data_IF_523560418051
#
_entry.id   IF_523560418051
#
_cell.length_a   1.000
_cell.length_b   1.000
_cell.length_c   1.000
_cell.angle_alpha   90.00
_cell.angle_beta   90.00
_cell.angle_gamma   90.00
#
_symmetry.space_group_name_H-M   'P 1'
#
loop_
_entity.id
_entity.type
_entity.pdbx_description
1 polymer ?
#
# COMPACT_ATOMS: atom_id res chain seq x y z
N UNK A 1 -33.77 57.52 18.02
CA UNK A 1 -32.86 58.58 18.43
C UNK A 1 -31.91 56.82 19.45
N UNK A 2 -31.35 56.37 18.88
CA UNK A 2 -30.88 55.72 20.17
C UNK A 2 -29.84 55.72 21.40
N UNK A 3 -30.47 56.18 22.23
CA UNK A 3 -29.36 56.56 23.65
C UNK A 3 -28.07 55.58 23.92
N UNK A 4 -26.77 55.94 23.39
CA UNK A 4 -26.14 55.63 23.33
C UNK A 4 -25.98 56.17 25.06
N UNK A 5 -25.92 54.88 26.07
CA UNK A 5 -26.02 54.80 27.31
C UNK A 5 -24.12 54.92 27.58
N UNK A 6 -23.83 55.83 28.51
CA UNK A 6 -22.28 55.85 28.72
C UNK A 6 -21.90 54.93 28.98
N UNK A 7 -20.94 53.91 28.68
CA UNK A 7 -20.36 52.70 29.24
C UNK A 7 -19.85 53.16 30.70
N UNK A 8 -19.60 52.56 31.92
CA UNK A 8 -18.67 53.23 32.99
C UNK A 8 -17.54 53.09 32.97
N UNK A 9 -17.10 54.14 33.48
CA UNK A 9 -15.27 53.69 33.57
C UNK A 9 -15.07 52.29 33.34
N UNK A 10 -15.48 51.46 34.39
CA UNK A 10 -15.27 50.32 34.52
C UNK A 10 -15.80 49.25 33.38
N UNK A 11 -17.00 49.14 33.43
CA UNK A 11 -17.13 48.79 32.01
C UNK A 11 -16.39 48.64 30.67
N UNK A 12 -15.61 50.09 30.70
CA UNK A 12 -14.55 50.55 29.63
C UNK A 12 -13.32 49.25 29.85
N UNK A 13 -12.83 50.00 30.99
CA UNK A 13 -11.58 49.19 31.72
C UNK A 13 -11.95 47.68 31.34
N UNK A 14 -13.12 46.79 31.47
CA UNK A 14 -12.81 45.53 31.71
C UNK A 14 -13.02 45.25 30.33
N UNK A 15 -13.50 45.71 29.20
CA UNK A 15 -13.61 45.12 27.81
C UNK A 15 -12.52 45.56 27.17
N UNK A 16 -11.48 46.32 27.90
CA UNK A 16 -10.33 47.02 27.62
C UNK A 16 -8.86 45.57 27.81
N UNK A 17 -9.32 45.01 29.13
CA UNK A 17 -8.51 44.14 29.39
C UNK A 17 -8.88 42.84 29.02
N UNK A 18 -10.15 42.63 28.38
CA UNK A 18 -10.85 41.42 27.47
C UNK A 18 -10.17 41.34 26.26
N UNK A 19 -10.07 42.76 25.38
CA UNK A 19 -9.07 42.55 24.44
C UNK A 19 -7.74 42.16 24.41
N UNK A 20 -7.06 43.01 25.13
CA UNK A 20 -5.72 42.69 25.19
C UNK A 20 -5.18 40.91 25.80
N UNK A 21 -5.82 40.59 27.06
CA UNK A 21 -5.92 39.45 26.97
C UNK A 21 -6.44 38.60 25.75
N UNK A 22 -6.88 38.85 25.21
CA UNK A 22 -7.45 37.94 23.65
C UNK A 22 -6.28 38.27 22.51
N UNK A 23 -5.97 39.14 22.84
CA UNK A 23 -4.56 39.57 21.74
C UNK A 23 -3.21 39.02 22.25
N UNK A 24 -2.89 38.80 23.49
CA UNK A 24 -1.86 37.86 23.98
C UNK A 24 -0.73 39.29 24.11
N UNK A 25 -1.71 40.73 23.78
CA UNK A 25 -0.20 41.36 24.09
C UNK A 25 -0.40 42.50 25.45
N UNK A 26 0.45 43.25 25.34
CA UNK A 26 1.12 43.69 26.85
C UNK A 26 0.27 44.99 26.86
N UNK A 27 -0.65 45.59 27.40
CA UNK A 27 -1.01 47.36 28.10
C UNK A 27 0.01 47.97 28.09
N UNK A 28 -0.15 48.77 26.81
CA UNK A 28 0.37 49.98 27.02
C UNK A 28 0.60 51.41 27.78
N UNK A 29 1.54 52.31 28.52
CA UNK A 29 1.77 52.54 29.74
C UNK A 29 0.26 53.56 29.56
N UNK A 30 -0.44 54.22 29.09
CA UNK A 30 -1.47 55.25 29.12
C UNK A 30 -2.68 54.28 29.68
N UNK A 31 -2.63 52.89 28.59
CA UNK A 31 -3.96 51.63 29.14
C UNK A 31 -3.73 51.58 30.44
N UNK A 32 -2.29 51.62 31.25
CA UNK A 32 -2.45 50.31 32.75
C UNK A 32 -2.77 51.64 33.68
N UNK A 33 -2.07 52.62 33.26
CA UNK A 33 -2.69 54.33 34.03
C UNK A 33 -4.47 53.87 34.08
N UNK A 34 -5.14 54.44 33.14
CA UNK A 34 -6.40 54.37 32.90
C UNK A 34 -7.18 53.24 33.60
N UNK A 35 -6.58 51.76 33.32
CA UNK A 35 -7.61 50.58 33.86
C UNK A 35 -7.17 50.39 35.22
N UNK A 36 -5.77 51.11 36.20
CA UNK A 36 -5.43 51.18 37.46
C UNK A 36 -6.39 52.10 38.30
N UNK A 37 -6.77 53.19 37.50
CA UNK A 37 -7.33 54.02 38.09
C UNK A 37 -9.18 54.10 37.69
N UNK A 38 -9.70 53.18 36.70
CA UNK A 38 -10.91 53.23 36.92
C UNK A 38 -11.49 51.87 37.59
N UNK A 39 -10.32 50.88 37.91
CA UNK A 39 -10.54 49.63 38.53
C UNK A 39 -10.10 49.94 39.93
N UNK A 40 -9.14 50.44 40.40
CA UNK A 40 -8.80 51.02 41.85
C UNK A 40 -7.69 50.17 42.59
N UNK A 41 -7.13 49.48 41.53
CA UNK A 41 -5.99 48.38 41.67
C UNK A 41 -4.91 48.84 41.53
N UNK A 42 -3.84 48.42 42.72
CA UNK A 42 -2.53 48.47 42.17
C UNK A 42 -1.70 47.86 40.73
N UNK A 43 -0.85 47.84 40.23
CA UNK A 43 0.04 47.52 38.58
C UNK A 43 -0.18 46.36 38.68
N UNK A 44 0.40 45.13 39.94
CA UNK A 44 0.25 44.07 40.63
C UNK A 44 -1.01 43.46 40.59
N UNK A 45 -2.02 44.28 40.59
CA UNK A 45 -3.35 43.48 40.39
C UNK A 45 -3.87 42.95 38.99
N UNK A 46 -3.65 44.14 38.45
CA UNK A 46 -3.90 44.21 37.28
C UNK A 46 -3.07 43.72 36.60
N UNK A 47 -2.11 43.25 36.54
CA UNK A 47 -1.49 41.62 36.09
C UNK A 47 -2.13 40.38 36.19
N UNK A 48 -2.51 40.43 37.16
CA UNK A 48 -3.10 39.10 37.79
C UNK A 48 -4.33 39.19 37.23
N UNK A 49 -5.23 40.05 36.99
CA UNK A 49 -6.35 40.23 36.22
C UNK A 49 -6.02 39.71 34.72
N UNK A 50 -5.42 40.56 34.15
CA UNK A 50 -4.59 40.37 32.99
C UNK A 50 -4.57 38.47 32.45
N UNK A 51 -3.92 38.01 33.35
CA UNK A 51 -3.64 36.61 33.30
C UNK A 51 -4.77 35.84 33.65
N UNK A 52 -5.77 36.08 34.30
CA UNK A 52 -7.13 35.78 34.81
C UNK A 52 -8.16 35.77 33.44
N UNK A 53 -7.70 36.67 32.79
CA UNK A 53 -8.58 36.90 31.85
C UNK A 53 -8.22 36.03 30.26
N UNK A 54 -6.97 36.24 30.03
CA UNK A 54 -6.29 35.05 29.34
C UNK A 54 -6.75 33.87 29.54
N UNK A 55 -6.56 32.78 31.08
CA UNK A 55 -7.08 31.71 31.02
C UNK A 55 -8.61 31.45 30.64
N UNK A 56 -9.47 32.48 31.04
CA UNK A 56 -10.77 32.41 30.67
C UNK A 56 -11.26 32.24 28.73
N UNK A 57 -10.35 33.30 28.58
CA UNK A 57 -9.87 33.51 26.98
C UNK A 57 -9.86 31.76 26.02
N UNK A 58 -8.50 31.85 26.64
CA UNK A 58 -8.46 30.37 26.09
C UNK A 58 -9.05 28.94 26.69
N UNK A 59 -9.54 28.96 27.40
CA UNK A 59 -10.62 27.99 28.20
C UNK A 59 -11.80 27.96 27.02
N UNK A 60 -12.20 29.27 26.91
CA UNK A 60 -13.30 29.31 25.73
C UNK A 60 -12.78 28.94 24.72
N UNK A 61 -11.63 29.05 23.83
CA UNK A 61 -11.10 28.97 22.88
C UNK A 61 -11.47 27.12 22.57
N UNK A 62 -10.68 26.17 23.81
CA UNK A 62 -10.67 24.81 23.96
C UNK A 62 -12.43 24.31 23.86
N UNK A 63 -12.79 24.77 24.41
CA UNK A 63 -14.26 23.99 24.91
C UNK A 63 -14.93 24.68 23.76
N UNK A 64 -14.91 25.84 22.88
CA UNK A 64 -15.82 26.26 21.86
C UNK A 64 -17.14 27.05 22.72
N UNK A 65 -17.63 27.26 21.51
CA UNK A 65 -19.22 28.09 22.14
C UNK A 65 -19.88 27.21 21.73
N UNK A 66 -21.48 27.24 22.59
CA UNK A 66 -22.37 26.46 22.36
C UNK A 66 -22.71 26.32 20.96
N UNK A 67 -23.01 27.10 20.34
CA UNK A 67 -22.88 27.10 18.55
C UNK A 67 -22.03 26.11 18.38
N UNK A 68 -20.64 26.32 18.74
CA UNK A 68 -19.88 25.37 17.85
C UNK A 68 -19.87 23.84 18.18
N UNK A 69 -20.38 23.35 19.44
CA UNK A 69 -20.98 22.06 20.07
C UNK A 69 -22.19 21.75 19.14
N UNK A 70 -23.51 22.59 18.96
CA UNK A 70 -24.46 22.17 18.44
C UNK A 70 -24.10 21.75 17.34
N UNK A 71 -23.48 22.51 16.35
CA UNK A 71 -22.92 22.56 15.02
C UNK A 71 -22.02 21.02 14.92
N UNK A 72 -20.79 20.82 16.17
CA UNK A 72 -20.84 18.93 16.18
C UNK A 72 -21.86 18.17 16.40
N UNK A 73 -22.87 18.06 16.83
CA UNK A 73 -23.49 17.81 17.37
C UNK A 73 -24.88 17.39 15.55
N UNK A 74 -24.89 18.05 15.35
CA UNK A 74 -25.39 18.00 13.86
C UNK A 74 -24.40 16.91 12.82
N UNK A 75 -23.53 17.79 12.57
CA UNK A 75 -22.56 16.50 12.17
C UNK A 75 -22.54 15.21 12.66
N UNK A 76 -22.67 15.32 13.92
CA UNK A 76 -22.72 13.24 14.06
C UNK A 76 -23.52 12.90 13.97
N UNK A 77 -25.20 13.95 13.85
CA UNK A 77 -26.20 12.80 13.80
C UNK A 77 -26.10 12.10 12.08
N UNK A 78 -25.89 13.56 11.37
CA UNK A 78 -25.48 13.00 10.04
C UNK A 78 -24.77 11.84 9.56
N UNK A 79 -23.61 11.72 10.14
CA UNK A 79 -22.73 10.62 10.02
C UNK A 79 -23.36 9.48 10.47
N UNK A 80 -24.09 9.57 11.75
CA UNK A 80 -24.62 8.17 12.28
C UNK A 80 -26.17 7.92 11.43
N UNK A 81 -26.14 8.83 10.45
CA UNK A 81 -27.55 8.65 9.69
C UNK A 81 -26.94 7.86 8.77
N UNK A 82 -26.05 8.34 7.62
CA UNK A 82 -25.38 7.96 6.62
C UNK A 82 -24.72 6.73 6.93
N UNK A 83 -23.89 6.56 8.19
CA UNK A 83 -23.66 5.12 8.70
C UNK A 83 -25.22 3.89 8.56
N UNK A 84 -25.89 4.68 9.10
CA UNK A 84 -27.10 3.21 9.42
C UNK A 84 -28.11 3.32 8.55
N UNK A 85 -27.66 3.71 7.17
CA UNK A 85 -28.60 3.72 5.87
C UNK A 85 -27.66 3.11 5.52
N UNK A 86 -25.82 3.28 5.19
CA UNK A 86 -25.46 2.22 4.10
C UNK A 86 -24.94 1.06 4.58
N UNK A 87 -24.84 0.56 6.06
CA UNK A 87 -24.72 -0.59 6.62
C UNK A 87 -25.35 -1.80 6.56
N UNK A 88 -27.00 -1.78 6.36
CA UNK A 88 -26.97 -3.06 5.67
C UNK A 88 -27.31 -3.24 4.28
N UNK A 89 -26.48 -2.38 3.54
CA UNK A 89 -26.36 -2.62 1.92
C UNK A 89 -25.42 -3.22 1.85
N UNK A 90 -24.05 -3.08 2.44
CA UNK A 90 -22.68 -3.49 3.04
C UNK A 90 -23.17 -4.65 2.99
N UNK A 91 -23.46 -4.97 4.32
CA UNK A 91 -24.09 -6.21 4.84
C UNK A 91 -24.56 -7.36 3.86
N UNK A 92 -25.56 -6.67 3.17
CA UNK A 92 -25.77 -7.58 2.37
C UNK A 92 -24.84 -7.85 0.96
N UNK A 93 -24.22 -6.89 0.51
CA UNK A 93 -23.04 -7.26 -0.24
C UNK A 93 -22.03 -8.46 0.00
N UNK A 94 -21.38 -8.05 1.57
CA UNK A 94 -20.39 -9.12 2.14
C UNK A 94 -21.28 -10.60 1.94
N UNK A 95 -22.49 -10.64 2.08
CA UNK A 95 -22.89 -11.82 2.45
C UNK A 95 -22.91 -12.32 0.91
N UNK A 96 -23.52 -12.07 0.20
CA UNK A 96 -23.42 -12.21 -1.18
C UNK A 96 -22.48 -12.37 -2.13
N UNK A 97 -21.42 -11.70 -1.73
CA UNK A 97 -19.59 -11.99 -2.08
C UNK A 97 -18.95 -12.94 -1.21
N UNK A 98 -19.42 -13.46 -0.12
CA UNK A 98 -19.01 -14.64 1.24
C UNK A 98 -20.22 -15.56 0.33
N UNK A 99 -21.44 -16.02 -0.30
CA UNK A 99 -21.70 -16.97 -0.92
C UNK A 99 -21.28 -17.16 -2.70
N UNK A 100 -20.82 -16.06 -3.57
CA UNK A 100 -20.41 -16.04 -4.89
C UNK A 100 -18.83 -16.81 -4.12
N UNK A 101 -17.84 -16.40 -3.06
CA UNK A 101 -17.07 -17.23 -3.07
C UNK A 101 -16.70 -18.83 -2.75
N UNK A 102 -17.90 -19.54 -2.02
CA UNK A 102 -18.34 -20.47 -1.35
C UNK A 102 -18.59 -21.46 -2.75
N UNK A 103 -19.51 -21.07 -3.58
CA UNK A 103 -19.56 -21.76 -4.93
C UNK A 103 -18.36 -21.70 -5.84
N UNK A 104 -17.70 -20.47 -5.97
CA UNK A 104 -16.11 -20.79 -6.26
C UNK A 104 -15.36 -21.73 -6.66
N UNK A 105 -15.03 -21.87 -4.88
CA UNK A 105 -14.53 -22.89 -3.74
C UNK A 105 -14.86 -23.89 -3.87
N UNK A 106 -15.94 -24.41 -3.89
CA UNK A 106 -17.03 -25.74 -4.23
C UNK A 106 -16.99 -26.10 -5.78
N UNK A 107 -16.61 -25.25 -6.94
CA UNK A 107 -16.46 -25.61 -8.31
C UNK A 107 -15.25 -26.09 -8.75
N UNK A 108 -14.01 -25.08 -7.63
CA UNK A 108 -12.87 -25.45 -7.83
C UNK A 108 -12.37 -26.71 -7.47
N UNK A 109 -12.79 -26.97 -5.88
CA UNK A 109 -12.77 -28.14 -5.77
C UNK A 109 -13.24 -29.61 -6.49
N UNK A 110 -14.34 -29.22 -7.01
CA UNK A 110 -14.94 -30.31 -8.03
C UNK A 110 -14.08 -30.45 -9.00
N UNK A 111 -13.83 -29.28 -9.82
CA UNK A 111 -12.55 -29.46 -11.04
C UNK A 111 -11.60 -30.13 -10.54
N UNK A 112 -10.81 -30.03 -9.36
CA UNK A 112 -9.77 -30.75 -9.20
C UNK A 112 -9.90 -32.01 -8.90
N UNK A 113 -10.88 -32.50 -8.14
CA UNK A 113 -11.50 -33.81 -8.34
C UNK A 113 -11.26 -34.55 -9.85
N UNK A 114 -12.54 -33.50 -10.72
CA UNK A 114 -12.18 -34.48 -12.14
C UNK A 114 -10.73 -34.41 -12.80
N UNK A 115 -9.75 -33.22 -12.75
CA UNK A 115 -8.96 -33.10 -13.45
C UNK A 115 -8.29 -34.66 -12.76
N UNK A 116 -8.40 -35.09 -11.21
CA UNK A 116 -7.48 -36.14 -10.66
C UNK A 116 -8.21 -37.68 -11.35
N UNK A 117 -9.45 -37.51 -11.39
CA UNK A 117 -9.78 -39.03 -12.12
C UNK A 117 -9.24 -39.07 -13.62
N UNK A 118 -9.70 -37.61 -14.11
CA UNK A 118 -9.13 -38.00 -15.31
C UNK A 118 -7.59 -38.47 -15.75
N UNK A 119 -6.99 -37.77 -14.79
CA UNK A 119 -5.34 -37.81 -15.03
C UNK A 119 -5.17 -40.08 -14.62
N UNK A 120 -5.97 -40.44 -13.52
CA UNK A 120 -6.18 -41.59 -13.25
C UNK A 120 -6.40 -42.07 -14.62
N UNK A 121 -7.87 -41.80 -15.20
CA UNK A 121 -8.25 -42.43 -16.58
C UNK A 121 -7.15 -42.49 -17.69
N UNK A 122 -6.54 -41.72 -18.06
CA UNK A 122 -5.27 -41.31 -18.58
C UNK A 122 -3.68 -42.20 -18.60
N UNK A 123 -3.89 -43.10 -17.25
CA UNK A 123 -2.62 -43.57 -16.90
C UNK A 123 -3.33 -45.04 -16.72
N UNK A 124 -4.01 -45.07 -17.17
CA UNK A 124 -4.95 -46.73 -16.63
C UNK A 124 -4.33 -46.75 -18.66
N UNK A 125 -5.22 -46.16 -18.81
CA UNK A 125 -5.32 -46.27 -20.79
C UNK A 125 -3.79 -46.40 -20.90
N UNK A 126 -2.82 -45.51 -20.40
CA UNK A 126 -1.53 -45.80 -21.00
C UNK A 126 -0.18 -46.73 -20.12
N UNK A 127 -1.32 -47.69 -19.36
CA UNK A 127 -0.68 -49.00 -18.91
C UNK A 127 -0.77 -49.82 -19.38
N UNK A 128 -2.08 -49.63 -20.39
CA UNK A 128 -2.44 -50.73 -21.64
C UNK A 128 -1.55 -50.77 -22.69
N UNK A 129 -1.08 -49.57 -22.83
CA UNK A 129 -0.40 -49.33 -24.12
C UNK A 129 1.31 -50.14 -23.97
N UNK A 130 1.63 -50.07 -25.50
CA UNK A 130 2.98 -51.35 -25.55
C UNK A 130 3.94 -50.39 -24.81
N UNK A 131 4.86 -51.13 -24.21
CA UNK A 131 6.16 -50.37 -23.39
C UNK A 131 6.96 -49.85 -24.28
N UNK A 132 7.17 -50.22 -25.77
CA UNK A 132 8.17 -49.70 -26.46
C UNK A 132 7.33 -48.22 -26.80
N UNK A 133 6.41 -48.01 -27.18
CA UNK A 133 5.37 -46.73 -27.13
C UNK A 133 5.30 -45.80 -26.39
N UNK A 134 5.21 -46.58 -25.06
CA UNK A 134 5.75 -45.52 -23.76
C UNK A 134 7.06 -45.07 -24.01
N UNK A 135 7.88 -45.83 -24.15
CA UNK A 135 9.63 -45.74 -24.07
C UNK A 135 9.97 -44.44 -25.30
N UNK A 136 9.36 -44.70 -26.53
CA UNK A 136 9.16 -43.81 -26.97
C UNK A 136 9.09 -42.72 -27.26
N UNK A 137 7.91 -41.94 -26.52
CA UNK A 137 6.81 -41.10 -25.82
C UNK A 137 7.91 -40.31 -25.29
N UNK A 138 8.11 -41.28 -24.13
CA UNK A 138 9.41 -40.21 -23.03
C UNK A 138 10.51 -39.83 -23.71
N UNK A 139 11.16 -40.66 -24.64
CA UNK A 139 12.49 -40.41 -25.63
C UNK A 139 12.11 -38.86 -26.06
N UNK A 140 11.02 -38.44 -26.87
CA UNK A 140 10.46 -37.34 -27.43
C UNK A 140 10.14 -36.70 -26.62
N UNK A 141 9.12 -36.61 -25.35
CA UNK A 141 8.93 -36.16 -24.44
C UNK A 141 10.34 -34.82 -23.79
N UNK A 142 11.05 -36.45 -23.29
CA UNK A 142 12.76 -35.43 -22.86
C UNK A 142 13.05 -34.48 -23.96
N UNK A 143 13.63 -35.07 -25.17
CA UNK A 143 13.93 -34.01 -26.48
C UNK A 143 13.01 -32.47 -26.60
N UNK A 144 11.96 -32.87 -26.26
CA UNK A 144 10.87 -31.81 -26.28
C UNK A 144 11.30 -30.76 -25.06
N UNK A 145 11.88 -31.23 -24.13
CA UNK A 145 12.02 -30.63 -22.79
C UNK A 145 13.18 -29.86 -22.56
N UNK A 146 14.08 -30.39 -23.04
CA UNK A 146 15.72 -30.29 -23.57
C UNK A 146 15.69 -28.68 -24.45
N UNK A 147 14.61 -28.89 -25.55
CA UNK A 147 14.62 -28.01 -26.68
C UNK A 147 14.05 -26.44 -26.30
N UNK A 148 12.92 -26.67 -25.65
CA UNK A 148 12.08 -25.59 -25.38
C UNK A 148 11.42 -25.43 -23.98
N UNK A 149 11.21 -26.29 -23.01
CA UNK A 149 10.32 -26.52 -22.00
C UNK A 149 11.81 -25.81 -20.90
N UNK A 150 13.33 -25.93 -21.21
CA UNK A 150 14.55 -25.96 -20.19
C UNK A 150 14.35 -23.73 -20.89
N UNK A 151 14.02 -23.81 -22.04
CA UNK A 151 14.22 -22.28 -22.37
C UNK A 151 13.29 -21.27 -22.15
N UNK A 152 12.01 -22.30 -21.91
CA UNK A 152 11.07 -21.13 -21.26
C UNK A 152 11.15 -21.14 -19.91
N UNK A 153 11.01 -21.75 -19.58
CA UNK A 153 11.64 -22.08 -17.54
C UNK A 153 13.03 -20.87 -17.46
N UNK A 154 14.06 -21.02 -18.25
CA UNK A 154 14.93 -19.52 -17.71
C UNK A 154 14.42 -18.28 -18.46
N UNK A 155 13.70 -18.15 -19.62
CA UNK A 155 12.97 -16.97 -19.85
C UNK A 155 12.34 -16.52 -18.44
N UNK A 156 11.10 -17.74 -18.02
CA UNK A 156 10.84 -16.94 -16.78
C UNK A 156 11.21 -16.31 -15.60
N UNK A 157 12.13 -17.23 -15.21
CA UNK A 157 13.12 -17.22 -13.97
C UNK A 157 13.71 -15.67 -14.54
N UNK A 158 14.27 -15.44 -15.21
CA UNK A 158 14.54 -14.16 -15.49
C UNK A 158 13.94 -12.87 -15.63
N UNK A 159 12.48 -13.29 -15.61
CA UNK A 159 11.32 -12.24 -15.67
C UNK A 159 11.13 -12.08 -14.28
N UNK A 160 11.31 -13.28 -13.71
CA UNK A 160 10.96 -13.09 -12.04
C UNK A 160 12.23 -12.70 -10.87
N UNK A 161 13.29 -13.10 -11.60
CA UNK A 161 14.51 -11.91 -11.22
C UNK A 161 14.64 -10.27 -11.53
N UNK A 162 14.05 -9.75 -12.74
CA UNK A 162 13.52 -8.61 -13.11
C UNK A 162 12.87 -7.38 -12.20
N UNK A 163 11.88 -8.56 -12.07
CA UNK A 163 10.54 -8.18 -10.99
C UNK A 163 10.93 -7.87 -9.79
N UNK A 164 12.02 -9.01 -9.51
CA UNK A 164 12.40 -8.67 -7.68
C UNK A 164 13.56 -7.35 -7.93
N UNK A 165 13.79 -7.03 -8.97
CA UNK A 165 14.81 -6.09 -8.83
C UNK A 165 14.20 -4.93 -9.30
N UNK A 166 12.73 -5.11 -9.70
CA UNK A 166 11.99 -3.59 -9.98
C UNK A 166 11.26 -2.85 -8.68
N UNK A 167 10.88 -4.05 -7.99
CA UNK A 167 10.15 -4.14 -6.40
C UNK A 167 10.75 -3.94 -5.55
N UNK A 168 12.32 -4.09 -5.28
CA UNK A 168 13.10 -3.84 -4.35
C UNK A 168 13.22 -2.53 -3.84
N UNK A 169 12.79 -2.04 -2.76
CA UNK A 169 12.84 -0.69 -1.61
C UNK A 169 14.28 -0.59 -1.44
N UNK A 170 15.15 0.80 -2.47
CA UNK A 170 16.41 0.75 -2.29
C UNK A 170 16.73 1.37 -1.09
N UNK A 171 17.04 1.08 0.22
CA UNK A 171 17.67 1.83 0.72
C UNK A 171 18.87 1.08 1.55
N UNK A 172 19.31 2.08 2.13
CA UNK A 172 21.23 1.64 2.82
C UNK A 172 20.91 1.17 4.02
N UNK A 173 20.00 -0.03 3.64
CA UNK A 173 19.94 -1.20 5.36
C UNK A 173 20.58 -2.64 4.35
N UNK A 174 21.38 -3.47 5.36
CA UNK A 174 21.98 -4.44 5.23
C UNK A 174 21.19 -5.63 4.02
N UNK A 175 20.03 -5.37 4.16
CA UNK A 175 19.67 -6.65 3.79
C UNK A 175 19.60 -6.42 1.87
N UNK A 176 18.73 -4.79 1.54
CA UNK A 176 18.96 -4.30 0.41
C UNK A 176 20.88 -4.41 -0.13
N UNK A 177 21.47 -4.03 0.43
CA UNK A 177 23.16 -3.99 0.07
C UNK A 177 23.49 -5.72 -0.27
N UNK A 178 23.09 -6.79 0.89
CA UNK A 178 23.19 -7.96 0.20
C UNK A 178 22.57 -8.41 -0.69
N UNK A 179 21.81 -8.46 -0.94
CA UNK A 179 20.38 -8.48 -2.61
C UNK A 179 21.23 -7.96 -3.78
N UNK A 180 21.59 -6.36 -3.80
CA UNK A 180 22.30 -6.32 -4.64
C UNK A 180 23.94 -6.42 -4.50
N UNK A 181 24.17 -6.93 -3.86
CA UNK A 181 25.26 -7.37 -3.52
C UNK A 181 25.88 -8.68 -4.52
N UNK A 182 24.65 -9.77 -4.38
CA UNK A 182 24.63 -10.89 -4.94
C UNK A 182 24.24 -10.71 -6.42
N UNK A 183 24.07 -9.99 -7.05
CA UNK A 183 23.46 -9.11 -8.21
C UNK A 183 25.05 -8.39 -8.72
N UNK A 184 25.60 -7.91 -7.76
CA UNK A 184 26.62 -7.39 -8.20
C UNK A 184 27.92 -8.28 -8.85
N UNK A 185 27.66 -10.25 -7.81
CA UNK A 185 28.75 -10.86 -7.90
C UNK A 185 28.21 -11.72 -9.06
N UNK A 186 27.25 -12.02 -9.45
CA UNK A 186 26.29 -12.54 -10.59
C UNK A 186 26.65 -11.80 -11.70
N UNK A 187 26.82 -10.29 -12.27
CA UNK A 187 26.85 -9.31 -13.30
C UNK A 187 27.89 -8.88 -13.55
N UNK A 188 28.86 -8.86 -12.26
CA UNK A 188 30.08 -8.06 -12.74
C UNK A 188 30.12 -6.54 -12.41
N UNK A 189 28.52 -6.30 -12.45
CA UNK A 189 28.39 -4.77 -12.25
C UNK A 189 28.55 -3.94 -10.66
N UNK A 190 28.96 -3.07 -10.58
CA UNK A 190 29.32 -2.32 -9.48
C UNK A 190 27.80 -1.33 -8.76
N UNK A 191 27.15 -1.54 -7.68
CA UNK A 191 26.26 -0.63 -7.74
C UNK A 191 26.17 -0.20 -5.85
N UNK A 192 26.93 -1.09 -5.23
CA UNK A 192 27.77 -0.35 -3.53
C UNK A 192 28.85 0.05 -3.89
N UNK A 193 28.62 1.20 -2.81
CA UNK A 193 29.85 2.02 -2.37
C UNK A 193 30.30 1.48 -1.40
N UNK A 194 31.44 0.77 -1.51
CA UNK A 194 32.02 0.12 -0.02
C UNK A 194 32.57 1.33 0.19
N UNK A 195 32.62 1.91 1.50
CA UNK A 195 33.44 2.94 1.89
C UNK A 195 34.54 2.08 3.12
N UNK A 196 35.54 2.75 3.37
CA UNK A 196 36.85 1.82 3.96
C UNK A 196 35.93 1.78 5.59
N UNK A 197 36.76 0.96 6.28
CA UNK A 197 36.63 0.54 7.59
C UNK A 197 35.88 1.62 8.65
N UNK A 198 34.71 1.39 8.97
CA UNK A 198 33.62 2.31 10.19
C UNK A 198 32.63 3.28 9.32
N UNK A 199 32.98 3.03 7.77
CA UNK A 199 31.59 3.62 7.13
C UNK A 199 30.81 2.74 6.71
N UNK A 200 29.70 2.89 6.77
CA UNK A 200 28.39 2.30 5.84
C UNK A 200 28.62 2.35 4.39
N UNK A 201 28.42 0.85 3.90
CA UNK A 201 28.52 1.33 2.35
C UNK A 201 26.71 1.46 2.18
N UNK A 202 26.73 1.86 1.11
CA UNK A 202 25.52 2.98 0.49
C UNK A 202 25.81 2.40 -1.27
N UNK A 203 24.09 2.06 -1.66
CA UNK A 203 23.76 2.43 -2.48
C UNK A 203 23.63 3.17 -3.72
N UNK A 204 24.44 3.04 -5.06
CA UNK A 204 24.83 4.02 -5.91
C UNK A 204 23.18 3.77 -6.82
N UNK A 205 21.95 4.49 -6.18
CA UNK A 205 21.00 4.45 -6.92
C UNK A 205 20.64 4.27 -8.47
N UNK A 206 21.32 5.87 -8.62
CA UNK A 206 21.55 5.89 -10.27
C UNK A 206 22.21 5.07 -11.30
N UNK A 207 23.79 4.39 -10.61
CA UNK A 207 23.97 2.87 -10.92
C UNK A 207 22.80 1.39 -11.33
N UNK A 208 22.09 1.55 -10.28
CA UNK A 208 21.06 0.88 -9.93
C UNK A 208 19.72 1.01 -10.71
N UNK A 209 19.48 2.25 -10.53
CA UNK A 209 18.08 2.35 -11.57
C UNK A 209 18.67 2.18 -12.81
N UNK A 210 19.92 2.61 -13.32
CA UNK A 210 20.09 2.19 -15.12
C UNK A 210 20.23 0.73 -15.17
N UNK A 211 20.69 0.07 -14.35
CA UNK A 211 20.68 -1.29 -14.48
C UNK A 211 19.51 -2.05 -14.22
N UNK A 212 18.25 -1.41 -13.96
CA UNK A 212 16.94 -1.82 -13.63
C UNK A 212 15.97 -1.71 -14.83
N UNK A 213 16.18 -0.48 -15.50
CA UNK A 213 15.55 0.17 -16.79
C UNK A 213 16.23 -0.95 -17.80
N UNK A 214 17.87 -0.81 -17.73
CA UNK A 214 18.40 -1.74 -18.82
C UNK A 214 17.80 -3.20 -18.70
N UNK A 215 17.19 -3.69 -17.62
CA UNK A 215 16.64 -5.18 -17.61
C UNK A 215 15.19 -5.23 -18.07
N UNK A 216 14.53 -4.14 -17.46
CA UNK A 216 12.81 -4.15 -18.17
C UNK A 216 12.99 -3.61 -19.10
N UNK A 217 13.64 -3.19 -20.12
CA UNK A 217 13.84 -3.06 -21.69
C UNK A 217 13.97 -4.56 -22.33
N UNK A 218 14.48 -5.40 -21.77
CA UNK A 218 14.48 -7.00 -21.87
C UNK A 218 13.18 -7.57 -21.51
N UNK A 219 12.13 -7.36 -20.63
CA UNK A 219 11.09 -7.84 -20.70
C UNK A 219 10.29 -8.40 -21.81
N UNK A 220 10.17 -7.32 -22.59
CA UNK A 220 9.13 -8.08 -23.86
C UNK A 220 9.79 -9.28 -24.46
N UNK A 221 11.24 -9.22 -24.70
CA UNK A 221 11.60 -9.97 -25.68
C UNK A 221 11.85 -11.30 -24.95
N UNK A 222 11.63 -11.53 -23.61
CA UNK A 222 11.89 -12.27 -22.46
C UNK A 222 10.36 -13.09 -22.38
N UNK A 223 9.25 -12.23 -22.52
CA UNK A 223 7.68 -12.91 -22.50
C UNK A 223 7.80 -13.46 -23.48
N UNK A 224 8.10 -12.71 -25.05
CA UNK A 224 8.06 -13.79 -26.76
C UNK A 224 9.14 -14.62 -26.36
N UNK A 225 10.47 -15.10 -25.95
CA UNK A 225 10.68 -16.31 -26.02
C UNK A 225 10.08 -17.69 -24.95
N UNK A 226 9.34 -16.68 -23.81
CA UNK A 226 8.63 -17.67 -22.88
C UNK A 226 7.65 -18.92 -23.53
N UNK A 227 6.82 -17.40 -24.11
CA UNK A 227 5.71 -18.18 -24.61
C UNK A 227 5.73 -18.84 -25.43
N UNK A 228 6.73 -18.31 -26.88
CA UNK A 228 7.23 -19.20 -27.98
C UNK A 228 7.92 -20.52 -27.47
N UNK A 229 8.57 -20.82 -26.60
CA UNK A 229 9.12 -22.01 -26.53
C UNK A 229 7.82 -22.69 -25.33
N UNK A 230 7.05 -22.20 -24.72
CA UNK A 230 5.93 -22.96 -24.21
C UNK A 230 5.31 -23.43 -25.51
N UNK A 231 4.81 -22.68 -25.83
CA UNK A 231 3.95 -22.70 -27.02
C UNK A 231 4.20 -24.36 -27.95
N UNK A 232 5.94 -23.98 -28.62
CA UNK A 232 6.51 -25.15 -29.00
C UNK A 232 6.88 -26.29 -28.24
N UNK A 233 6.34 -26.62 -26.93
CA UNK A 233 6.70 -27.46 -26.42
C UNK A 233 5.31 -28.50 -26.13
N UNK A 234 4.37 -27.37 -25.84
CA UNK A 234 3.17 -28.26 -25.72
C UNK A 234 2.87 -28.55 -27.12
N UNK A 235 2.88 -28.01 -28.35
CA UNK A 235 2.69 -28.79 -29.53
C UNK A 235 3.34 -29.81 -30.06
N UNK A 236 4.63 -30.27 -29.16
CA UNK A 236 5.48 -31.20 -29.35
C UNK A 236 5.04 -32.34 -28.88
N UNK A 237 4.34 -32.10 -27.56
CA UNK A 237 3.86 -32.84 -26.56
C UNK A 237 2.75 -33.92 -26.80
N UNK A 238 1.95 -32.61 -27.42
CA UNK A 238 0.41 -33.58 -28.18
C UNK A 238 0.86 -33.81 -29.65
N UNK A 239 1.66 -33.00 -30.08
CA UNK A 239 1.74 -34.37 -31.41
C UNK A 239 3.03 -35.57 -31.15
N UNK A 240 3.45 -35.91 -30.25
CA UNK A 240 3.66 -36.57 -29.30
C UNK A 240 3.11 -38.13 -28.82
N UNK A 241 2.18 -37.47 -27.85
CA UNK A 241 0.47 -38.33 -27.43
C UNK A 241 -0.03 -39.01 -28.75
N UNK A 242 -0.56 -38.38 -29.64
CA UNK A 242 -1.32 -38.72 -30.72
C UNK A 242 -0.36 -39.57 -31.64
N UNK A 243 0.99 -38.92 -32.07
CA UNK A 243 1.64 -40.25 -32.71
C UNK A 243 2.08 -41.56 -32.19
N UNK A 244 1.77 -41.74 -30.42
CA UNK A 244 2.49 -42.92 -30.02
C UNK A 244 1.92 -43.62 -28.79
N UNK A 245 0.46 -42.63 -28.70
CA UNK A 245 -0.11 -43.15 -27.27
C UNK A 245 -1.59 -43.45 -27.87
N UNK A 246 -2.31 -42.66 -28.68
CA UNK A 246 -3.61 -42.49 -29.33
C UNK A 246 -4.01 -43.70 -30.18
N UNK A 247 -3.07 -44.85 -30.27
CA UNK A 247 -3.30 -45.65 -31.19
C UNK A 247 -4.46 -46.90 -30.85
N UNK A 248 -5.33 -46.47 -29.76
CA UNK A 248 -5.84 -47.74 -29.10
C UNK A 248 -7.45 -46.77 -29.89
N UNK A 249 -7.77 -45.90 -30.29
CA UNK A 249 -9.25 -45.80 -31.02
C UNK A 249 -8.86 -46.13 -32.39
N UNK A 250 -9.00 -47.47 -32.81
CA UNK A 250 -9.96 -48.06 -34.31
C UNK A 250 -10.21 -49.43 -33.77
#
# INVERSE_FOLDING_TARGET
>A
MTTKTKKSKIETAEELLQSVAASGDDLTFEQRVECCNALGCSDQELDKELRRFGRIVQQRKVAGTREDRDKQDEEVRRLFKALNDRRPELEKQIAKLQSELAKLEQDHRLAAKRAEEMEAAVDNLRSLAPKWRVAEFNQRKRAATRKYREKALQAATELDRIECCQNLAVDDGQKCIDFIGTIEQTTGKKFIERRGFGHRSTVNRAAWQAYVDEQVARIPKLEEIHGENLDAYNEAIDAAEVECLDVYVD
#
